data_IF_158297718225
#
_entry.id   IF_158297718225
#
_cell.length_a   1.000
_cell.length_b   1.000
_cell.length_c   1.000
_cell.angle_alpha   90.00
_cell.angle_beta   90.00
_cell.angle_gamma   90.00
#
_symmetry.space_group_name_H-M   'P 1'
#
loop_
_entity.id
_entity.type
_entity.pdbx_description
1 polymer ?
#
# COMPACT_ATOMS: atom_id res chain seq x y z
N UNK A 1 2.19 -5.60 17.39
CA UNK A 1 1.65 -5.86 15.77
C UNK A 1 3.50 -6.04 15.15
N UNK A 2 3.36 -7.34 14.09
CA UNK A 2 4.54 -7.65 13.55
C UNK A 2 4.32 -7.26 12.26
N UNK A 3 5.49 -6.82 11.86
CA UNK A 3 5.84 -6.75 10.11
C UNK A 3 5.97 -8.07 9.27
N UNK A 4 5.10 -8.18 8.92
CA UNK A 4 5.16 -9.30 7.66
C UNK A 4 6.22 -8.92 6.71
N UNK A 5 5.67 -7.75 6.13
CA UNK A 5 6.70 -7.53 4.84
C UNK A 5 6.41 -5.92 4.79
N UNK A 6 8.17 -5.63 4.71
CA UNK A 6 8.62 -4.70 4.32
C UNK A 6 8.89 -4.39 2.90
N UNK A 7 8.40 -3.09 1.73
CA UNK A 7 8.24 -3.32 0.28
C UNK A 7 8.64 -1.71 -0.02
N UNK A 8 9.74 -1.76 -1.12
CA UNK A 8 10.04 -0.14 -1.24
C UNK A 8 9.61 -0.70 -2.70
N UNK A 9 8.36 0.88 -3.22
CA UNK A 9 7.83 0.84 -4.50
C UNK A 9 7.80 2.17 -5.23
N UNK A 10 7.77 2.64 -5.96
CA UNK A 10 7.80 4.20 -5.88
C UNK A 10 5.71 4.34 -6.50
N UNK A 11 5.45 3.52 -6.94
CA UNK A 11 3.59 3.73 -7.41
C UNK A 11 3.32 2.74 -6.09
N UNK A 12 3.45 2.62 -5.09
CA UNK A 12 3.07 2.51 -3.65
C UNK A 12 2.16 1.42 -3.15
N UNK A 13 0.65 1.76 -3.82
CA UNK A 13 -0.16 0.62 -3.77
C UNK A 13 -0.90 0.54 -5.25
N UNK A 14 -0.59 0.27 -5.87
CA UNK A 14 -1.21 -0.33 -7.45
C UNK A 14 -1.55 -1.77 -7.66
N UNK A 15 -2.68 -1.94 -8.03
CA UNK A 15 -3.62 -2.79 -8.79
C UNK A 15 -2.63 -4.50 -8.92
N UNK A 16 -2.22 -4.99 -9.93
CA UNK A 16 -1.63 -6.39 -10.17
C UNK A 16 -0.72 -6.67 -9.11
N UNK A 17 0.30 -5.65 -8.86
CA UNK A 17 1.42 -5.70 -7.74
C UNK A 17 0.82 -6.27 -6.42
N UNK A 18 0.00 -5.30 -5.53
CA UNK A 18 -0.52 -5.83 -4.50
C UNK A 18 -1.27 -7.09 -4.33
N UNK A 19 -1.72 -7.82 -5.47
CA UNK A 19 -2.25 -8.75 -5.47
C UNK A 19 -1.72 -9.83 -5.44
N UNK A 20 0.09 -9.99 -6.06
CA UNK A 20 0.85 -10.80 -6.05
C UNK A 20 1.18 -11.03 -4.60
N UNK A 21 0.91 -10.45 -3.47
CA UNK A 21 1.76 -10.38 -2.03
C UNK A 21 0.43 -10.99 -1.14
N UNK A 22 -0.48 -10.08 -0.99
CA UNK A 22 -1.74 -10.23 -0.11
C UNK A 22 -2.18 -11.42 -0.02
N UNK A 23 -2.32 -12.28 -1.21
CA UNK A 23 -2.63 -13.83 -0.74
C UNK A 23 -1.72 -14.76 -0.38
N UNK A 24 -0.92 -14.48 -0.30
CA UNK A 24 0.67 -15.24 0.16
C UNK A 24 0.88 -14.59 1.72
N UNK A 25 0.94 -13.67 2.15
CA UNK A 25 1.30 -13.23 3.60
C UNK A 25 -0.16 -12.97 3.91
N UNK A 26 -1.80 -12.67 3.78
CA UNK A 26 -2.42 -12.38 4.45
C UNK A 26 -2.84 -11.35 5.12
N UNK A 27 -1.79 -10.20 5.24
CA UNK A 27 -1.85 -8.96 6.09
C UNK A 27 -2.80 -8.51 6.55
N UNK A 28 -3.19 -8.30 7.94
CA UNK A 28 -4.41 -7.37 8.57
C UNK A 28 -4.65 -6.07 7.98
N UNK A 29 -3.49 -5.73 7.76
CA UNK A 29 -3.33 -4.20 7.15
C UNK A 29 -2.31 -4.02 6.39
N UNK A 30 -2.47 -3.15 5.15
CA UNK A 30 -1.81 -2.26 4.54
C UNK A 30 -1.09 -1.15 4.86
N UNK A 31 0.09 -0.79 5.09
CA UNK A 31 -0.02 0.77 5.35
C UNK A 31 1.47 1.25 4.37
N UNK A 32 1.34 2.70 4.48
CA UNK A 32 2.03 3.46 3.17
C UNK A 32 3.04 4.70 3.91
N UNK A 33 3.74 4.27 4.08
CA UNK A 33 4.64 5.50 4.65
C UNK A 33 5.25 6.42 3.81
N UNK A 34 5.10 7.45 3.19
CA UNK A 34 5.11 8.55 1.91
C UNK A 34 4.82 9.91 2.58
N UNK A 35 5.74 10.84 2.71
CA UNK A 35 5.47 12.23 3.12
C UNK A 35 4.85 13.20 2.09
N UNK A 36 5.48 13.17 0.70
CA UNK A 36 4.62 13.31 -0.32
C UNK A 36 3.29 13.03 -0.71
N UNK A 37 3.24 11.59 -0.61
CA UNK A 37 1.75 11.03 -0.71
C UNK A 37 0.79 11.51 0.25
N UNK A 38 1.12 11.90 1.44
CA UNK A 38 0.37 12.21 2.69
C UNK A 38 -0.16 14.14 2.48
N UNK A 39 0.80 14.59 1.40
CA UNK A 39 0.58 15.83 1.25
C UNK A 39 -0.33 16.33 -0.06
N UNK A 40 -0.46 15.06 -0.59
CA UNK A 40 -1.19 15.25 -1.87
C UNK A 40 -2.93 14.43 -1.44
N UNK A 41 -3.68 14.96 -1.26
CA UNK A 41 -4.77 14.52 -1.30
C UNK A 41 -5.69 13.76 -2.30
N UNK A 42 -5.54 13.95 -3.62
CA UNK A 42 -5.97 13.01 -4.80
C UNK A 42 -5.27 11.85 -5.05
N UNK A 43 -3.94 12.36 -3.95
CA UNK A 43 -3.14 11.02 -4.46
C UNK A 43 -3.20 10.11 -3.23
N UNK A 44 -3.79 10.50 -2.22
CA UNK A 44 -4.00 9.82 -0.75
C UNK A 44 -5.20 9.54 -1.30
N UNK A 45 -5.93 9.63 -1.83
CA UNK A 45 -7.63 9.12 -2.18
C UNK A 45 -7.59 8.07 -2.89
N UNK A 46 -6.31 8.06 -4.25
CA UNK A 46 -6.74 6.98 -4.49
C UNK A 46 -5.65 5.63 -4.29
N UNK A 47 -5.10 5.86 -2.96
CA UNK A 47 -4.05 5.11 -2.66
C UNK A 47 -5.06 4.41 -1.88
N UNK A 48 -6.11 4.70 -1.37
CA UNK A 48 -7.29 4.12 -0.46
C UNK A 48 -8.06 3.51 -1.01
N UNK A 49 -8.32 3.78 -2.60
CA UNK A 49 -9.50 3.24 -3.36
C UNK A 49 -8.52 1.99 -3.86
N UNK A 50 -7.28 1.82 -3.77
CA UNK A 50 -6.92 0.69 -4.80
C UNK A 50 -6.58 -0.12 -3.50
N UNK A 51 -6.75 -0.29 -2.10
CA UNK A 51 -6.85 -0.95 -1.18
C UNK A 51 -7.73 -1.81 -0.74
N UNK A 52 -8.72 -1.04 -1.44
CA UNK A 52 -10.05 -2.55 -1.48
C UNK A 52 -10.26 -3.10 -2.33
#
# INVERSE_FOLDING_TARGET
MSISLVRIDDKLIHAQITWGWVPLIRPTHLIVVNDEAEKDQLRKEILLMAGE
#
